data_IF_840471045791
#
_entry.id   IF_840471045791
#
_cell.length_a   1.000
_cell.length_b   1.000
_cell.length_c   1.000
_cell.angle_alpha   90.00
_cell.angle_beta   90.00
_cell.angle_gamma   90.00
#
_symmetry.space_group_name_H-M   'P 1'
#
loop_
_entity.id
_entity.type
_entity.pdbx_description
1 polymer ?
#
# COMPACT_ATOMS: atom_id res chain seq x y z
N UNK A 1 0.07 9.91 -20.65
CA UNK A 1 1.52 10.18 -19.57
C UNK A 1 1.39 10.90 -18.50
N UNK A 2 2.11 9.97 -17.53
CA UNK A 2 2.12 10.61 -15.87
C UNK A 2 3.27 11.76 -15.58
N UNK A 3 2.87 12.45 -16.94
CA UNK A 3 4.00 13.59 -16.62
C UNK A 3 5.54 13.75 -16.16
N UNK A 4 6.09 12.52 -16.58
CA UNK A 4 7.56 11.90 -16.50
C UNK A 4 8.55 12.92 -17.69
N UNK A 5 9.18 13.65 -17.21
CA UNK A 5 10.16 14.23 -18.15
C UNK A 5 11.78 13.82 -18.40
N UNK A 6 11.97 13.07 -17.73
CA UNK A 6 13.26 12.49 -17.71
C UNK A 6 13.22 10.81 -17.65
N UNK A 7 13.24 10.13 -18.79
CA UNK A 7 13.13 8.64 -18.68
C UNK A 7 14.09 7.64 -17.57
N UNK A 8 15.29 8.26 -17.15
CA UNK A 8 16.11 7.57 -16.19
C UNK A 8 15.09 7.44 -15.03
N UNK A 9 15.45 5.92 -14.47
CA UNK A 9 14.34 5.72 -13.19
C UNK A 9 14.73 6.51 -12.27
N UNK A 10 13.97 7.07 -11.62
CA UNK A 10 14.22 7.98 -10.55
C UNK A 10 12.79 8.32 -9.30
N UNK A 11 12.94 8.38 -8.35
CA UNK A 11 11.63 9.11 -7.25
C UNK A 11 11.98 10.41 -6.80
N UNK A 12 10.84 10.74 -6.24
CA UNK A 12 10.87 11.96 -5.42
C UNK A 12 10.34 12.65 -4.01
N UNK A 13 11.42 13.13 -3.19
CA UNK A 13 10.65 12.96 -2.10
C UNK A 13 10.73 14.40 -1.48
N UNK A 14 9.22 14.86 -1.24
CA UNK A 14 9.25 16.40 -0.81
C UNK A 14 8.94 16.69 0.60
N UNK A 15 9.53 17.74 1.12
CA UNK A 15 9.50 17.55 2.68
C UNK A 15 8.58 19.10 3.07
N UNK A 16 7.90 18.95 3.91
CA UNK A 16 7.07 20.04 4.29
C UNK A 16 7.25 20.29 5.60
N UNK A 17 6.55 22.16 5.89
CA UNK A 17 6.78 21.73 7.39
C UNK A 17 5.82 21.75 8.08
N UNK A 18 4.41 21.62 7.14
CA UNK A 18 3.08 21.15 7.39
C UNK A 18 2.52 20.31 7.02
N UNK A 19 0.95 19.44 7.14
CA UNK A 19 0.87 18.18 7.01
C UNK A 19 0.18 18.11 5.73
N UNK A 20 0.11 17.56 4.74
CA UNK A 20 -0.73 17.91 3.71
C UNK A 20 -2.45 17.49 3.70
N UNK A 21 -3.11 17.99 2.86
CA UNK A 21 -4.62 17.70 2.95
C UNK A 21 -4.91 16.14 3.28
N UNK A 22 -4.22 15.45 2.14
CA UNK A 22 -4.43 13.71 2.26
C UNK A 22 -3.68 13.13 3.68
N UNK A 23 -2.69 13.67 3.81
CA UNK A 23 -2.08 12.83 5.07
C UNK A 23 -2.93 13.37 6.54
N UNK A 24 -3.39 14.58 6.18
CA UNK A 24 -4.67 14.98 7.62
C UNK A 24 -5.72 14.36 7.75
N UNK A 25 -6.20 14.41 5.82
CA UNK A 25 -7.24 13.86 6.61
C UNK A 25 -7.12 12.13 7.34
N UNK A 26 -6.17 11.38 6.26
CA UNK A 26 -5.94 10.15 6.93
C UNK A 26 -5.70 9.87 8.54
N UNK A 27 -4.89 10.92 9.17
CA UNK A 27 -4.34 10.62 10.48
C UNK A 27 -5.44 10.68 11.12
N UNK A 28 -6.50 11.95 11.11
CA UNK A 28 -7.97 11.86 11.90
C UNK A 28 -9.04 10.97 11.65
N UNK A 29 -9.01 10.08 10.23
CA UNK A 29 -9.73 8.91 9.96
C UNK A 29 -9.45 7.79 10.69
N UNK A 30 -7.96 7.70 10.73
CA UNK A 30 -6.89 6.38 11.16
C UNK A 30 -7.66 6.74 13.15
N UNK A 31 -7.65 8.00 13.63
CA UNK A 31 -7.16 8.16 14.69
C UNK A 31 -8.56 8.14 15.17
N UNK A 32 -9.77 8.37 14.59
CA UNK A 32 -11.01 8.33 14.90
C UNK A 32 -11.29 6.67 14.91
N UNK A 33 -11.08 6.00 13.86
CA UNK A 33 -11.22 4.53 14.20
C UNK A 33 -10.82 3.51 15.36
N UNK A 34 -9.39 4.25 15.40
CA UNK A 34 -8.66 3.22 16.42
C UNK A 34 -9.70 3.56 18.14
N UNK A 35 -9.83 5.12 18.24
CA UNK A 35 -10.46 5.48 19.37
C UNK A 35 -11.64 4.70 19.61
N UNK A 36 -12.44 4.28 18.21
CA UNK A 36 -13.93 3.74 18.52
C UNK A 36 -13.30 2.43 18.65
N UNK A 37 -12.79 1.59 17.91
CA UNK A 37 -12.79 0.05 17.95
C UNK A 37 -11.73 -0.52 18.67
N UNK A 38 -11.04 0.56 19.30
CA UNK A 38 -9.19 -0.13 19.56
C UNK A 38 -8.58 -1.03 18.89
N UNK A 39 -8.90 -0.76 17.42
CA UNK A 39 -7.55 -1.06 16.69
C UNK A 39 -7.53 -0.45 15.12
N UNK A 40 -6.55 -0.65 15.09
CA UNK A 40 -6.03 0.19 13.62
C UNK A 40 -6.80 -0.39 12.27
N UNK A 41 -7.42 0.88 11.59
CA UNK A 41 -8.14 0.68 10.36
C UNK A 41 -7.78 -0.25 9.51
N UNK A 42 -6.53 0.06 9.20
CA UNK A 42 -5.97 -1.12 7.63
C UNK A 42 -5.44 -2.45 8.26
N UNK A 43 -5.16 -2.31 9.27
CA UNK A 43 -5.06 -3.80 9.87
C UNK A 43 -6.01 -4.48 10.00
N UNK A 44 -7.18 -3.73 10.51
CA UNK A 44 -8.31 -4.85 10.47
C UNK A 44 -9.26 -4.87 9.18
N UNK A 45 -9.00 -4.11 8.16
CA UNK A 45 -9.38 -4.14 6.75
C UNK A 45 -8.17 -5.15 5.69
N UNK A 46 -6.72 -4.90 6.32
CA UNK A 46 -5.80 -5.94 5.96
C UNK A 46 -6.61 -7.52 6.17
N UNK A 47 -6.81 -7.73 7.48
CA UNK A 47 -7.36 -9.02 7.93
C UNK A 47 -9.03 -9.15 7.20
N UNK A 48 -9.23 -8.53 7.13
CA UNK A 48 -10.74 -8.96 6.37
C UNK A 48 -10.37 -9.31 4.59
N UNK A 49 -9.63 -8.48 4.29
CA UNK A 49 -9.57 -8.61 2.95
C UNK A 49 -8.76 -10.07 3.01
N UNK A 50 -7.62 -10.53 3.74
CA UNK A 50 -6.99 -11.94 3.64
C UNK A 50 -8.06 -12.98 3.75
N UNK A 51 -8.88 -12.72 5.03
CA UNK A 51 -10.23 -13.65 4.80
C UNK A 51 -11.02 -13.94 3.81
N UNK A 52 -11.67 -12.77 2.82
CA UNK A 52 -12.47 -12.70 1.78
C UNK A 52 -11.77 -13.29 0.69
N UNK A 53 -10.56 -12.74 0.91
CA UNK A 53 -9.81 -13.36 -0.77
C UNK A 53 -10.22 -12.91 -1.95
N UNK A 54 -11.54 -11.87 -2.20
CA UNK A 54 -12.46 -11.68 -3.59
C UNK A 54 -11.40 -10.32 -4.29
N UNK A 55 -10.97 -9.61 -3.48
CA UNK A 55 -10.15 -8.42 -4.06
C UNK A 55 -8.55 -8.59 -3.93
N UNK A 56 -7.92 -9.22 -3.13
CA UNK A 56 -6.61 -10.37 -3.24
C UNK A 56 -5.83 -10.40 -4.22
N UNK A 57 -4.83 -9.54 -4.44
CA UNK A 57 -4.20 -9.66 -5.71
C UNK A 57 -2.94 -10.82 -5.13
N UNK A 58 -2.31 -10.59 -3.99
CA UNK A 58 -1.44 -11.50 -3.72
C UNK A 58 -0.94 -10.89 -1.58
N UNK A 59 -0.64 -12.70 -0.95
CA UNK A 59 -0.20 -11.85 0.13
C UNK A 59 1.26 -12.91 0.35
N UNK A 60 1.96 -12.68 1.75
CA UNK A 60 2.68 -13.13 2.04
C UNK A 60 2.89 -13.44 3.58
N UNK A 61 3.76 -13.47 4.21
CA UNK A 61 4.15 -13.24 5.51
C UNK A 61 3.90 -12.05 6.44
N UNK A 62 4.54 -11.32 5.62
CA UNK A 62 4.86 -9.61 5.53
C UNK A 62 3.74 -8.87 5.22
N UNK A 63 3.27 -8.82 3.65
CA UNK A 63 2.72 -8.32 3.15
C UNK A 63 1.65 -8.53 2.33
N UNK A 64 0.36 -7.54 2.06
CA UNK A 64 -0.81 -7.96 1.48
C UNK A 64 -1.05 -7.41 0.57
N UNK A 65 -1.21 -7.31 -1.00
CA UNK A 65 -1.83 -6.08 -1.81
C UNK A 65 -3.26 -6.85 -2.17
N UNK A 66 -4.02 -5.98 -2.28
CA UNK A 66 -5.37 -6.01 -3.01
C UNK A 66 -5.55 -4.68 -3.42
N UNK A 67 -6.55 -4.94 -4.56
CA UNK A 67 -8.14 -3.78 -5.24
C UNK A 67 -8.40 -3.45 -3.65
N UNK A 68 -7.83 -2.05 -3.54
CA UNK A 68 -9.20 -1.16 -2.14
C UNK A 68 -10.67 -2.15 -2.80
N UNK A 69 -11.16 -1.69 -1.37
CA UNK A 69 -12.93 -1.91 -2.00
C UNK A 69 -13.18 -0.26 -2.56
N UNK A 70 -12.87 1.05 -2.21
CA UNK A 70 -12.77 2.00 -2.65
C UNK A 70 -11.71 2.73 -3.61
N UNK A 71 -11.03 2.20 -4.40
CA UNK A 71 -10.76 2.07 -5.55
C UNK A 71 -11.06 3.43 -6.84
N UNK A 72 -10.43 3.48 -6.86
CA UNK A 72 -11.29 4.84 -7.87
C UNK A 72 -10.31 4.72 -9.47
N UNK A 73 -9.53 4.22 -9.46
CA UNK A 73 -8.58 4.16 -10.71
C UNK A 73 -8.94 2.45 -11.13
N UNK A 74 -8.85 1.96 -12.34
CA UNK A 74 -9.22 0.88 -12.86
C UNK A 74 -8.10 -0.49 -12.23
N UNK A 75 -6.96 0.27 -12.05
CA UNK A 75 -5.54 -1.04 -11.73
C UNK A 75 -5.08 -0.05 -10.02
N UNK A 76 -6.09 0.17 -9.56
CA UNK A 76 -5.56 0.95 -7.96
C UNK A 76 -4.96 -0.47 -7.31
N UNK A 77 -3.75 -0.38 -6.85
CA UNK A 77 -3.41 -1.27 -5.40
C UNK A 77 -3.15 -0.85 -4.35
N UNK A 78 -3.38 -1.37 -3.84
CA UNK A 78 -2.92 -0.82 -1.94
C UNK A 78 -2.07 -1.48 -1.43
N UNK A 79 -0.86 -1.80 -0.82
CA UNK A 79 0.02 -2.58 0.01
C UNK A 79 0.19 -2.08 1.14
N UNK A 80 0.17 -2.89 1.90
CA UNK A 80 0.09 -3.21 3.73
C UNK A 80 1.10 -3.69 3.81
N UNK A 81 1.47 -3.26 5.12
CA UNK A 81 1.88 -4.73 6.32
C UNK A 81 0.92 -5.18 6.80
N UNK A 82 1.33 -6.60 6.91
CA UNK A 82 0.52 -7.70 7.99
C UNK A 82 0.48 -7.24 9.40
N UNK A 83 2.29 -6.90 9.61
CA UNK A 83 2.31 -5.91 11.48
C UNK A 83 1.85 -4.61 11.23
N UNK A 84 1.26 -4.00 12.57
CA UNK A 84 1.32 -3.07 12.64
C UNK A 84 2.73 -2.26 12.52
N UNK A 85 3.18 -1.14 11.61
CA UNK A 85 3.85 -0.40 11.33
C UNK A 85 3.63 0.88 10.90
N UNK A 86 3.70 1.84 11.60
CA UNK A 86 3.45 3.24 11.82
C UNK A 86 4.45 4.40 10.53
N UNK A 87 5.43 3.78 10.33
CA UNK A 87 6.63 4.31 9.49
C UNK A 87 7.50 3.19 8.84
N UNK A 88 7.60 3.50 7.48
CA UNK A 88 9.07 2.86 6.71
C UNK A 88 10.30 2.46 7.28
N UNK A 89 10.75 3.12 8.41
CA UNK A 89 11.74 2.81 9.23
C UNK A 89 11.42 2.11 10.41
N UNK A 90 10.21 1.67 11.01
CA UNK A 90 9.93 0.90 11.90
C UNK A 90 9.94 -0.83 11.01
N UNK A 91 9.94 -0.78 9.98
CA UNK A 91 10.34 -2.01 8.82
C UNK A 91 11.60 -2.85 9.16
N UNK A 92 11.27 -4.37 10.11
CA UNK A 92 12.23 -5.36 10.25
C UNK A 92 13.18 -5.31 8.96
N UNK A 93 14.21 -6.19 8.87
CA UNK A 93 15.26 -6.09 7.28
C UNK A 93 14.95 -7.25 6.70
N UNK A 94 13.90 -8.32 7.53
CA UNK A 94 12.95 -9.53 6.43
C UNK A 94 12.09 -9.09 5.96
N UNK A 95 11.56 -7.91 6.47
CA UNK A 95 10.41 -6.98 5.81
C UNK A 95 10.28 -6.15 4.68
N UNK A 96 11.71 -5.31 4.80
CA UNK A 96 12.09 -4.69 3.66
C UNK A 96 12.92 -5.12 2.65
N UNK A 97 13.53 -6.36 3.09
CA UNK A 97 14.35 -7.21 1.82
C UNK A 97 13.71 -8.04 1.05
N UNK A 98 12.02 -7.82 1.81
CA UNK A 98 10.93 -8.85 0.83
C UNK A 98 11.13 -8.61 -0.72
N UNK A 99 11.45 -9.73 -1.50
CA UNK A 99 11.89 -9.87 -2.51
C UNK A 99 10.24 -9.02 -3.54
N UNK A 100 9.42 -9.12 -2.81
CA UNK A 100 7.89 -8.35 -3.15
C UNK A 100 8.71 -6.61 -3.61
N UNK A 101 9.31 -6.26 -2.33
CA UNK A 101 9.48 -4.82 -3.10
C UNK A 101 10.55 -4.60 -3.94
N UNK A 102 11.53 -5.34 -4.12
CA UNK A 102 12.55 -5.45 -5.50
C UNK A 102 11.82 -5.67 -6.67
N UNK A 103 10.91 -6.35 -6.86
CA UNK A 103 10.53 -6.74 -7.78
C UNK A 103 8.65 -6.86 -7.71
N UNK A 104 8.13 -5.46 -7.86
CA UNK A 104 6.51 -5.21 -7.77
C UNK A 104 6.38 -5.56 -9.02
N UNK A 105 6.33 -6.04 -10.37
CA UNK A 105 6.33 -6.18 -11.03
C UNK A 105 6.58 -7.56 -12.04
N UNK A 106 6.71 -8.64 -10.88
CA UNK A 106 6.98 -10.50 -11.21
C UNK A 106 5.91 -10.93 -11.79
N UNK A 107 5.86 -11.60 -12.49
CA UNK A 107 4.75 -11.72 -13.58
C UNK A 107 3.71 -12.35 -12.85
N UNK A 108 3.27 -12.93 -11.65
CA UNK A 108 2.06 -13.22 -11.18
C UNK A 108 1.29 -11.93 -11.01
N UNK A 109 1.29 -10.91 -11.24
CA UNK A 109 0.59 -9.52 -11.85
C UNK A 109 0.45 -9.80 -13.47
N UNK A 110 1.31 -10.71 -14.37
CA UNK A 110 0.85 -10.39 -15.13
C UNK A 110 -0.27 -11.56 -15.72
N UNK A 111 -0.33 -12.02 -15.17
CA UNK A 111 -1.94 -12.21 -15.26
C UNK A 111 -3.47 -11.66 -15.70
N UNK A 112 -2.78 -10.24 -15.45
CA UNK A 112 -3.91 -8.94 -15.73
C UNK A 112 -3.67 -8.51 -16.99
N UNK A 113 -2.54 -8.88 -18.19
CA UNK A 113 -2.73 -8.53 -19.18
C UNK A 113 -2.34 -6.89 -19.54
N UNK A 114 -1.60 -6.28 -18.44
CA UNK A 114 -1.14 -5.48 -18.74
C UNK A 114 0.46 -5.25 -18.87
N UNK A 115 0.21 -5.02 -20.24
CA UNK A 115 1.67 -4.41 -20.49
C UNK A 115 1.38 -3.26 -20.61
N UNK A 116 1.96 -2.34 -19.47
CA UNK A 116 2.15 -1.11 -19.36
C UNK A 116 3.71 -0.85 -20.73
N UNK A 117 3.03 0.47 -21.65
CA UNK A 117 4.08 0.84 -22.66
C UNK A 117 5.08 1.54 -22.35
#
# INVERSE_FOLDING_TARGET
>A
MMGCSNPHPHCQVWASSFLPNEACLEDRTQRQHLSQHGVPMLLEYAEQEARRKERLVVENADWIVVVPYWATWPYQTLLLPRRHVCRLQDLRDGERDSEWLRNPINPHAASFGLGFP
#
